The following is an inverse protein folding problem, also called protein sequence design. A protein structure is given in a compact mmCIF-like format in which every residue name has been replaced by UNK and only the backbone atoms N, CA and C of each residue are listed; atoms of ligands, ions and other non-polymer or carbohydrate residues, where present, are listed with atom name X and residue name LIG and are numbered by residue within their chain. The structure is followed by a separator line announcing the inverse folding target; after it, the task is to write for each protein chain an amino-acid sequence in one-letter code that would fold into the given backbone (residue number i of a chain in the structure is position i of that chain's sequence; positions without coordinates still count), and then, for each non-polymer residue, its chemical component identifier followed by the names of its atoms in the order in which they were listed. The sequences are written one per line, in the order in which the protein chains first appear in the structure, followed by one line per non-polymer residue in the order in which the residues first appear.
data_IF_848354437789
#
_entry.id   IF_848354437789
#
_cell.length_a   1.000
_cell.length_b   1.000
_cell.length_c   1.000
_cell.angle_alpha   90.00
_cell.angle_beta   90.00
_cell.angle_gamma   90.00
#
_symmetry.space_group_name_H-M   'P 1'
#
loop_
_entity.id
_entity.type
_entity.pdbx_description
1 polymer ?
#
# COMPACT_ATOMS: atom_id res chain seq x y z
N UNK A 1 17.87 5.66 16.46
CA UNK A 1 16.61 5.56 15.94
C UNK A 1 16.53 4.38 14.39
N UNK A 2 15.74 4.05 13.86
CA UNK A 2 15.91 3.08 12.96
C UNK A 2 14.32 3.40 12.35
N UNK A 3 14.07 3.78 11.21
CA UNK A 3 13.27 3.90 10.49
C UNK A 3 12.77 2.88 9.42
N UNK A 4 11.56 1.99 9.65
CA UNK A 4 11.03 0.90 8.53
C UNK A 4 9.90 1.32 7.74
N UNK A 5 9.90 1.33 6.52
CA UNK A 5 8.93 2.00 5.58
C UNK A 5 8.50 0.32 5.01
N UNK A 6 7.46 -0.22 6.05
CA UNK A 6 7.26 -1.92 5.43
C UNK A 6 5.76 -2.16 5.22
N UNK A 7 5.35 -2.22 3.82
CA UNK A 7 4.34 -2.12 3.17
C UNK A 7 4.00 -2.39 1.87
N UNK A 8 2.77 -2.19 1.35
CA UNK A 8 2.23 -3.21 -0.15
C UNK A 8 3.01 -2.05 -0.83
N UNK A 9 3.12 -2.58 -2.38
CA UNK A 9 3.45 -1.42 -3.37
C UNK A 9 1.96 -0.41 -3.76
N UNK A 10 1.61 0.65 -3.94
CA UNK A 10 1.05 1.56 -4.27
C UNK A 10 0.46 2.26 -2.81
N UNK A 11 0.45 2.75 -1.66
CA UNK A 11 -0.23 2.75 -0.95
C UNK A 11 0.28 4.10 -0.37
N UNK A 12 1.21 5.41 -1.67
CA UNK A 12 1.63 6.39 -0.88
C UNK A 12 3.11 6.49 -0.60
N UNK A 13 3.42 5.40 -0.27
CA UNK A 13 5.00 4.71 0.10
C UNK A 13 6.20 5.74 -0.64
N UNK A 14 6.22 5.93 -1.65
CA UNK A 14 6.96 7.08 -2.34
C UNK A 14 7.47 9.16 -1.82
N UNK A 15 6.01 9.33 -1.40
CA UNK A 15 5.76 10.36 -1.36
C UNK A 15 6.39 10.27 0.65
N UNK A 16 6.35 9.60 1.21
CA UNK A 16 6.95 9.38 2.46
C UNK A 16 8.73 9.00 2.72
N UNK A 17 8.83 7.98 2.01
CA UNK A 17 10.23 7.83 1.39
C UNK A 17 10.99 9.10 1.22
N UNK A 18 10.70 9.64 -0.05
CA UNK A 18 11.17 11.04 -0.11
C UNK A 18 11.93 12.18 0.58
N UNK A 19 10.72 12.19 1.77
CA UNK A 19 10.89 13.30 2.87
C UNK A 19 11.45 12.86 3.97
N UNK A 20 11.50 11.19 4.28
CA UNK A 20 12.33 10.67 5.25
C UNK A 20 13.91 10.77 5.07
N UNK A 21 14.42 11.34 3.35
CA UNK A 21 15.19 11.25 3.07
C UNK A 21 16.37 12.44 3.22
N UNK A 22 15.16 14.16 2.90
CA UNK A 22 15.45 15.00 3.12
C UNK A 22 15.98 15.49 4.51
N UNK A 23 15.69 14.86 5.27
CA UNK A 23 15.67 15.50 6.93
C UNK A 23 16.17 14.28 7.64
N UNK A 24 16.94 13.64 7.33
CA UNK A 24 17.78 13.04 8.54
C UNK A 24 19.02 11.94 8.00
N UNK A 25 20.05 11.85 8.94
CA UNK A 25 21.01 10.72 8.94
C UNK A 25 20.54 9.44 9.72
N UNK A 26 19.37 8.88 9.39
CA UNK A 26 18.37 7.88 9.81
C UNK A 26 18.57 6.59 8.97
N UNK A 27 18.92 6.14 9.62
CA UNK A 27 18.93 4.34 9.03
C UNK A 27 17.55 4.10 8.72
N UNK A 28 17.01 4.29 7.37
CA UNK A 28 16.08 3.82 6.82
C UNK A 28 16.33 3.18 5.93
N UNK A 29 14.85 2.27 5.87
CA UNK A 29 14.92 1.28 5.09
C UNK A 29 12.99 1.26 4.22
N UNK A 30 12.71 0.58 3.44
CA UNK A 30 11.68 1.12 2.31
C UNK A 30 11.38 -0.13 1.62
N UNK A 31 10.38 -0.89 2.05
CA UNK A 31 9.96 -2.63 1.24
C UNK A 31 9.06 -2.69 1.71
N UNK A 32 9.10 -3.61 0.25
CA UNK A 32 7.67 -4.22 0.13
C UNK A 32 7.35 -5.27 -0.10
N UNK A 33 8.62 -6.23 0.35
CA UNK A 33 8.29 -7.71 1.04
C UNK A 33 8.75 -8.54 1.84
N UNK A 34 7.91 -8.81 2.46
CA UNK A 34 8.04 -9.97 3.88
C UNK A 34 9.62 -10.10 4.20
N UNK A 35 10.06 -10.88 3.49
CA UNK A 35 11.03 -11.48 3.61
C UNK A 35 12.54 -10.78 3.99
N UNK A 36 12.41 -9.55 3.30
CA UNK A 36 13.13 -8.26 3.30
C UNK A 36 13.09 -7.71 5.05
N UNK A 37 11.84 -7.52 5.06
CA UNK A 37 11.23 -6.66 6.36
C UNK A 37 11.89 -7.79 7.53
N UNK A 38 11.56 -8.91 7.30
CA UNK A 38 11.74 -9.78 8.66
C UNK A 38 13.65 -9.53 8.66
N UNK A 39 14.26 -10.20 7.73
CA UNK A 39 15.55 -9.81 7.85
C UNK A 39 16.27 -8.72 8.25
N UNK A 40 15.23 -7.19 7.65
CA UNK A 40 15.99 -6.51 8.67
C UNK A 40 15.40 -6.09 9.88
N UNK A 41 14.23 -6.09 10.24
CA UNK A 41 13.95 -6.57 11.74
C UNK A 41 14.76 -7.54 12.95
N UNK A 42 15.14 -8.64 12.20
CA UNK A 42 16.35 -9.10 12.59
C UNK A 42 17.57 -8.69 12.86
N UNK A 43 18.08 -8.01 12.00
CA UNK A 43 19.10 -6.94 12.41
C UNK A 43 18.95 -5.78 13.63
N UNK A 44 18.04 -5.86 13.54
CA UNK A 44 17.60 -4.36 14.57
C UNK A 44 17.25 -5.01 15.68
N UNK A 45 16.56 -6.05 16.20
CA UNK A 45 16.30 -6.60 17.19
C UNK A 45 17.67 -7.44 18.23
N UNK A 46 19.32 -7.03 16.82
CA UNK A 46 20.36 -7.23 17.54
C UNK A 46 20.51 -5.58 18.37
N UNK A 47 19.64 -5.06 18.20
CA UNK A 47 20.07 -3.74 19.32
C UNK A 47 18.84 -3.46 19.60
N UNK A 48 19.76 -2.69 21.07
CA UNK A 48 18.25 -1.89 22.08
C UNK A 48 17.94 -0.75 21.46
N UNK A 49 17.86 -0.20 19.74
CA UNK A 49 17.30 0.42 19.51
C UNK A 49 16.19 0.67 19.09
N UNK A 50 15.66 2.11 19.27
CA UNK A 50 13.89 1.98 19.20
C UNK A 50 13.83 2.01 17.73
N UNK A 51 12.68 0.70 17.08
CA UNK A 51 12.42 1.10 15.48
C UNK A 51 11.05 1.59 15.38
N UNK A 52 11.24 2.55 14.47
CA UNK A 52 9.48 3.34 14.09
C UNK A 52 9.12 2.37 12.67
N UNK A 53 8.37 1.62 12.53
CA UNK A 53 7.83 0.90 11.51
C UNK A 53 6.41 1.65 11.40
N UNK A 54 6.48 2.10 9.47
CA UNK A 54 5.52 2.89 8.79
C UNK A 54 4.59 1.96 8.33
N UNK A 55 3.30 1.50 7.85
CA UNK A 55 3.08 0.66 7.19
C UNK A 55 1.11 1.28 6.90
N UNK A 56 0.89 0.73 6.02
CA UNK A 56 -0.44 1.71 4.89
C UNK A 56 -1.17 0.64 4.49
N UNK A 57 -2.14 1.11 3.75
CA UNK A 57 -3.05 0.18 3.88
C UNK A 57 -3.90 1.43 2.59
N UNK A 58 -4.93 1.06 1.87
CA UNK A 58 -5.36 1.61 0.47
C UNK A 58 -6.45 0.42 0.19
N UNK A 59 -7.36 0.82 0.01
CA UNK A 59 -8.78 0.21 -1.38
C UNK A 59 -8.06 -0.88 -2.00
N UNK A 60 -7.93 -1.96 -1.92
CA UNK A 60 -7.56 -2.89 -2.14
C UNK A 60 -7.51 -3.36 -3.45
N UNK A 61 -8.60 -3.26 -4.08
CA UNK A 61 -8.67 -3.65 -5.84
C UNK A 61 -7.75 -2.56 -6.67
N UNK A 62 -8.05 -1.05 -6.19
CA UNK A 62 -7.50 0.12 -6.50
C UNK A 62 -6.16 -0.10 -6.95
N UNK A 63 -5.89 -0.55 -5.39
CA UNK A 63 -3.97 -0.35 -5.62
C UNK A 63 -4.07 -2.10 -5.72
N UNK A 64 -4.22 -3.21 -6.36
CA UNK A 64 -3.92 -3.97 -7.54
C UNK A 64 -3.84 -3.50 -8.58
N UNK A 65 -4.72 -2.39 -9.34
CA UNK A 65 -4.56 -2.17 -10.67
C UNK A 65 -3.94 -1.49 -10.94
N UNK A 66 -3.35 -0.45 -9.73
CA UNK A 66 -2.18 0.46 -9.91
C UNK A 66 -0.47 0.16 -9.55
N UNK A 67 -0.94 -1.18 -9.47
CA UNK A 67 0.31 -2.42 -9.16
C UNK A 67 0.48 -2.95 -10.29
N UNK A 68 -0.55 -3.42 -10.85
CA UNK A 68 -0.45 -3.69 -12.40
C UNK A 68 0.09 -2.70 -13.48
N UNK A 69 -0.51 -1.87 -14.00
CA UNK A 69 0.24 -0.61 -15.10
C UNK A 69 1.67 0.21 -14.19
N UNK A 70 1.74 -0.25 -13.02
CA UNK A 70 3.10 0.20 -12.60
C UNK A 70 4.32 -0.57 -12.55
N UNK A 71 3.71 -2.00 -13.05
CA UNK A 71 4.79 -2.84 -13.48
C UNK A 71 4.17 -3.69 -14.75
N UNK A 72 3.67 -3.43 -15.76
CA UNK A 72 3.10 -4.03 -16.81
C UNK A 72 4.13 -4.31 -17.60
N UNK A 73 5.02 -2.55 -17.84
CA UNK A 73 6.49 -2.50 -18.82
C UNK A 73 7.73 -2.57 -18.19
N UNK A 74 7.77 -3.60 -17.17
CA UNK A 74 8.68 -3.91 -16.11
C UNK A 74 9.07 -5.82 -16.22
N UNK A 75 10.07 -5.71 -17.02
CA UNK A 75 10.62 -6.90 -17.56
C UNK A 75 10.97 -7.78 -15.92
N UNK A 76 10.62 -9.34 -16.00
CA UNK A 76 11.26 -9.58 -14.46
C UNK A 76 9.94 -9.49 -13.52
N UNK A 77 8.85 -8.90 -13.35
CA UNK A 77 7.86 -8.38 -12.52
C UNK A 77 6.45 -9.23 -13.37
N UNK A 78 5.57 -9.71 -12.03
CA UNK A 78 4.62 -10.13 -12.17
C UNK A 78 3.65 -10.01 -13.26
N UNK A 79 3.70 -8.75 -13.62
CA UNK A 79 2.24 -8.01 -14.91
C UNK A 79 3.12 -7.80 -15.82
N UNK A 80 4.21 -8.25 -16.01
CA UNK A 80 5.09 -7.83 -17.54
C UNK A 80 4.44 -7.94 -18.79
N UNK A 81 3.91 -7.52 -19.22
CA UNK A 81 3.50 -7.38 -20.74
C UNK A 81 4.32 -7.35 -22.08
N UNK A 82 4.87 -6.47 -21.25
CA UNK A 82 5.74 -5.78 -23.06
C UNK A 82 6.77 -4.76 -22.58
N UNK A 83 7.10 -4.24 -23.52
CA UNK A 83 8.19 -3.09 -23.38
C UNK A 83 7.03 -1.87 -23.87
N UNK A 84 7.46 -0.61 -22.64
CA UNK A 84 6.25 0.56 -22.67
C UNK A 84 6.18 0.84 -23.93
N UNK A 85 6.62 0.68 -25.54
CA UNK A 85 6.66 1.43 -26.48
C UNK A 85 5.35 0.71 -27.15
N UNK A 86 5.54 -0.22 -27.09
CA UNK A 86 4.71 -1.86 -27.74
C UNK A 86 3.25 -1.40 -26.81
N UNK A 87 3.29 -1.50 -25.68
CA UNK A 87 1.91 -1.16 -24.47
C UNK A 87 1.22 0.40 -24.81
N UNK A 88 1.98 1.13 -25.17
CA UNK A 88 1.23 2.12 -26.31
C UNK A 88 -0.13 2.32 -26.58
N UNK A 89 0.31 1.18 -27.71
CA UNK A 89 -0.35 0.86 -29.70
C UNK A 89 -1.75 -0.19 -29.15
N UNK A 90 -1.33 -0.78 -27.49
CA UNK A 90 -2.70 -1.88 -26.87
C UNK A 90 -3.97 -1.20 -26.44
N UNK A 91 -5.11 -1.92 -27.17
CA UNK A 91 -5.76 -1.40 -26.34
C UNK A 91 -6.13 -2.06 -25.16
N UNK A 92 -7.04 -1.20 -24.69
CA UNK A 92 -7.05 -1.13 -22.77
C UNK A 92 -8.02 -2.96 -23.10
N UNK A 93 -8.95 -3.04 -23.44
CA UNK A 93 -9.21 -4.35 -23.57
C UNK A 93 -8.18 -5.53 -23.54
N UNK A 94 -7.13 -5.52 -24.31
CA UNK A 94 -6.10 -6.28 -24.19
C UNK A 94 -5.63 -6.29 -22.43
N UNK A 95 -5.60 -5.13 -22.16
CA UNK A 95 -5.10 -4.70 -20.28
C UNK A 95 -5.77 -5.49 -19.72
N UNK A 96 -6.80 -5.02 -19.71
CA UNK A 96 -8.18 -5.86 -18.81
C UNK A 96 -8.34 -6.89 -18.61
N UNK A 97 -8.27 -7.96 -20.40
CA UNK A 97 -7.67 -9.50 -20.53
C UNK A 97 -6.84 -9.64 -19.86
N UNK A 98 -5.83 -9.59 -19.71
CA UNK A 98 -4.70 -9.68 -19.19
C UNK A 98 -4.53 -9.48 -17.66
N UNK A 99 -5.12 -8.53 -17.56
CA UNK A 99 -5.51 -8.26 -16.03
C UNK A 99 -5.92 -9.32 -14.99
N UNK A 100 -7.51 -9.79 -15.53
CA UNK A 100 -8.19 -10.65 -15.85
C UNK A 100 -7.45 -12.13 -15.47
N UNK A 101 -6.90 -12.33 -16.24
CA UNK A 101 -6.16 -13.77 -16.37
C UNK A 101 -5.08 -13.65 -14.94
N UNK A 102 -4.54 -13.01 -14.30
CA UNK A 102 -3.73 -13.11 -13.04
C UNK A 102 -4.01 -12.34 -11.66
N UNK A 103 -4.96 -10.90 -12.01
CA UNK A 103 -5.28 -10.51 -10.50
C UNK A 103 -5.77 -11.10 -9.20
N UNK A 104 -6.99 -12.24 -9.75
CA UNK A 104 -7.69 -13.07 -8.61
C UNK A 104 -6.28 -13.72 -8.01
N UNK A 105 -5.36 -14.56 -8.42
CA UNK A 105 -4.36 -15.25 -7.99
C UNK A 105 -3.31 -14.76 -7.11
N UNK A 106 -3.18 -12.84 -7.26
CA UNK A 106 -2.57 -11.98 -7.25
C UNK A 106 -3.13 -11.56 -5.64
N UNK A 107 -4.09 -11.21 -5.84
CA UNK A 107 -5.31 -11.22 -4.88
C UNK A 107 -5.21 -12.18 -2.97
N UNK A 108 -5.46 -12.90 -3.92
CA UNK A 108 -5.43 -14.58 -2.75
C UNK A 108 -4.15 -14.39 -2.17
N UNK A 109 -2.90 -14.66 -3.22
CA UNK A 109 -1.65 -15.00 -2.24
C UNK A 109 -0.93 -14.13 -2.24
N UNK A 110 -1.07 -12.71 -2.32
CA UNK A 110 -0.28 -11.70 -1.79
C UNK A 110 -0.89 -10.26 -1.50
N UNK A 111 -2.25 -10.01 -1.83
CA UNK A 111 -2.86 -9.30 -0.71
C UNK A 111 -3.18 -9.52 0.01
N UNK A 112 -4.09 -10.16 0.09
CA UNK A 112 -5.40 -10.41 0.91
C UNK A 112 -4.74 -10.87 2.39
N UNK A 113 -3.64 -11.54 2.29
CA UNK A 113 -2.88 -12.43 3.53
C UNK A 113 -1.65 -11.19 3.72
N UNK A 114 -1.95 -9.89 3.76
CA UNK A 114 -0.85 -9.33 3.43
C UNK A 114 -0.70 -8.80 5.04
N UNK A 115 -1.67 -8.67 5.52
CA UNK A 115 -1.58 -7.84 7.31
C UNK A 115 -1.67 -9.00 8.20
N UNK A 116 -1.97 -10.34 7.87
CA UNK A 116 -1.82 -11.84 8.72
C UNK A 116 -0.39 -11.56 8.58
N UNK A 117 0.67 -11.70 7.32
CA UNK A 117 2.09 -12.10 7.21
C UNK A 117 2.84 -10.54 8.06
N UNK A 118 2.40 -9.49 7.95
CA UNK A 118 3.19 -8.17 8.49
C UNK A 118 2.97 -8.59 10.28
N UNK A 119 1.53 -9.09 10.65
CA UNK A 119 1.58 -9.05 12.11
C UNK A 119 2.53 -10.08 12.56
N UNK A 120 2.62 -11.00 11.89
CA UNK A 120 3.58 -12.28 12.59
C UNK A 120 5.22 -12.03 12.58
N UNK A 121 4.95 -10.83 11.04
CA UNK A 121 6.80 -10.68 11.19
C UNK A 121 6.79 -9.47 12.68
N UNK A 122 6.28 -8.49 12.49
CA UNK A 122 6.05 -7.47 13.52
C UNK A 122 6.26 -8.07 15.34
N UNK A 123 5.62 -9.22 15.04
CA UNK A 123 5.19 -9.50 16.29
C UNK A 123 4.30 -8.54 17.02
N UNK A 124 3.43 -7.92 16.55
CA UNK A 124 2.60 -7.32 16.90
C UNK A 124 1.24 -7.05 15.84
N UNK A 125 -0.05 -7.86 16.62
CA UNK A 125 -1.17 -7.68 16.22
C UNK A 125 -1.98 -6.01 15.58
N UNK A 126 -2.15 -5.79 14.61
CA UNK A 126 -2.75 -4.48 14.48
C UNK A 126 -4.38 -4.84 14.95
N UNK A 127 -5.02 -6.15 14.96
CA UNK A 127 -6.35 -6.51 14.36
C UNK A 127 -6.65 -6.55 16.01
N UNK A 128 -5.74 -6.34 17.02
CA UNK A 128 -6.03 -6.42 18.66
C UNK A 128 -6.30 -5.34 19.02
N UNK A 129 -6.59 -4.23 18.24
CA UNK A 129 -6.58 -2.78 18.63
C UNK A 129 -7.75 -2.44 17.47
N UNK A 130 -8.58 -1.61 18.18
CA UNK A 130 -9.29 -0.34 17.81
C UNK A 130 -8.95 0.45 16.73
N UNK A 131 -8.92 -0.08 14.92
CA UNK A 131 -8.76 1.46 14.12
C UNK A 131 -9.33 2.48 14.15
N UNK A 132 -9.18 3.81 14.49
CA UNK A 132 -10.09 4.81 14.43
C UNK A 132 -10.20 5.56 13.45
N UNK A 133 -11.25 4.71 12.73
CA UNK A 133 -11.66 5.40 11.41
C UNK A 133 -11.68 7.09 11.16
N UNK A 134 -12.27 7.50 11.92
CA UNK A 134 -12.31 9.16 11.75
C UNK A 134 -10.72 9.82 11.27
N UNK A 135 -10.19 9.16 12.40
CA UNK A 135 -8.65 9.42 12.62
C UNK A 135 -8.04 9.13 11.53
N UNK A 136 -8.17 8.04 10.70
CA UNK A 136 -7.61 7.53 9.69
C UNK A 136 -6.14 6.87 9.34
N UNK A 137 -6.20 7.28 11.14
CA UNK A 137 -4.56 6.47 11.04
C UNK A 137 -4.57 5.69 12.61
N UNK A 138 -3.40 4.45 13.25
CA UNK A 138 -3.36 4.45 14.38
C UNK A 138 -1.57 4.15 14.86
N UNK A 139 -1.32 4.03 16.14
CA UNK A 139 0.11 4.37 16.55
C UNK A 139 -0.37 3.32 17.64
N UNK A 140 0.97 2.17 18.00
CA UNK A 140 0.89 0.94 18.42
C UNK A 140 2.39 1.46 19.05
N UNK A 141 2.55 0.58 20.37
CA UNK A 141 3.70 0.37 20.61
C UNK A 141 4.09 -0.92 21.37
N UNK A 142 5.25 -1.80 21.21
CA UNK A 142 5.38 -3.21 22.20
C UNK A 142 6.80 -2.82 22.40
N UNK A 143 7.54 -3.11 23.46
CA UNK A 143 8.58 -3.65 23.80
C UNK A 143 9.50 -2.11 23.01
N UNK A 144 10.68 -2.34 21.82
CA UNK A 144 11.32 -1.19 21.53
C UNK A 144 10.16 -0.96 19.68
N UNK A 145 9.38 -1.61 19.54
CA UNK A 145 8.70 -1.35 18.29
C UNK A 145 7.98 -0.06 18.42
N UNK A 146 7.79 0.92 17.64
CA UNK A 146 6.93 2.21 17.45
C UNK A 146 6.35 1.60 16.17
N UNK A 147 4.96 1.54 15.82
CA UNK A 147 4.17 0.76 14.69
C UNK A 147 3.61 2.26 14.86
N UNK A 148 2.99 2.76 13.20
CA UNK A 148 2.63 3.61 12.49
C UNK A 148 1.80 2.93 11.53
N UNK A 149 0.12 2.65 11.27
CA UNK A 149 -0.75 2.48 10.21
C UNK A 149 -1.67 3.43 10.18
N UNK A 150 -1.74 3.59 8.83
CA UNK A 150 -2.44 4.36 7.86
C UNK A 150 -3.33 4.04 6.78
N UNK A 151 -4.45 4.95 6.72
CA UNK A 151 -5.08 4.88 5.20
C UNK A 151 -5.13 5.72 4.13
N UNK A 152 -4.01 5.36 2.61
CA UNK A 152 -3.93 6.21 1.78
C UNK A 152 -5.26 6.90 1.24
N UNK A 153 -6.16 6.70 1.57
CA UNK A 153 -7.83 7.42 1.49
C UNK A 153 -7.09 8.82 2.52
N UNK A 154 -6.90 8.90 3.59
CA UNK A 154 -6.40 9.94 4.36
C UNK A 154 -5.09 10.67 3.78
N UNK A 155 -4.14 10.12 3.78
CA UNK A 155 -3.05 10.73 3.61
C UNK A 155 -3.01 12.16 2.91
N UNK A 156 -3.77 12.81 2.91
CA UNK A 156 -3.50 14.27 3.19
C UNK A 156 -3.99 14.64 4.52
N UNK A 157 -4.21 14.05 5.51
CA UNK A 157 -4.38 14.67 7.03
C UNK A 157 -3.75 13.83 7.80
N UNK A 158 -2.66 13.11 7.79
CA UNK A 158 -2.09 12.34 8.53
C UNK A 158 -0.36 12.84 8.79
N UNK A 159 -0.11 13.99 8.24
CA UNK A 159 0.92 14.97 8.17
C UNK A 159 1.55 14.90 9.31
N UNK A 160 0.67 15.37 9.81
CA UNK A 160 1.08 15.56 11.49
C UNK A 160 1.23 14.61 12.57
N UNK A 161 0.32 13.50 12.32
CA UNK A 161 0.60 12.46 12.87
C UNK A 161 1.99 11.67 12.72
N UNK A 162 2.40 11.70 11.47
CA UNK A 162 3.42 10.91 11.14
C UNK A 162 4.82 11.73 11.72
N UNK A 163 4.38 13.38 11.64
CA UNK A 163 5.55 14.21 12.06
C UNK A 163 5.77 14.35 13.50
N UNK A 164 4.76 14.09 14.45
CA UNK A 164 4.42 13.68 15.47
C UNK A 164 5.06 11.85 16.23
N UNK A 165 4.81 11.42 15.64
CA UNK A 165 5.38 10.19 15.91
C UNK A 165 6.54 9.66 15.36
N UNK A 166 7.37 10.33 14.13
CA UNK A 166 8.93 10.10 14.12
C UNK A 166 9.87 11.15 14.26
N UNK A 167 8.88 12.74 15.68
CA UNK A 167 9.48 12.97 16.23
C UNK A 167 10.81 14.12 15.43
N UNK A 168 10.04 13.96 13.91
CA UNK A 168 10.72 14.93 12.98
C UNK A 168 10.02 16.41 12.43
N UNK A 169 9.88 17.27 13.32
CA UNK A 169 9.47 18.85 12.82
C UNK A 169 9.35 19.13 11.45
N UNK A 170 10.41 18.59 10.92
CA UNK A 170 10.56 19.40 9.08
C UNK A 170 9.96 18.49 8.10
N UNK A 171 8.95 17.38 8.89
CA UNK A 171 8.08 16.47 8.20
C UNK A 171 7.08 16.76 7.25
N UNK A 172 6.65 16.91 6.13
CA UNK A 172 5.53 17.18 6.02
C UNK A 172 5.48 16.22 4.13
N UNK A 173 4.08 16.04 4.17
CA UNK A 173 3.75 15.36 2.74
C UNK A 173 3.90 16.32 1.44
N UNK A 174 4.51 16.38 0.46
CA UNK A 174 4.02 16.24 -0.67
C UNK A 174 3.21 16.17 -1.40
N UNK A 175 2.35 16.93 -1.33
CA UNK A 175 0.40 16.89 -2.13
C UNK A 175 0.89 16.57 -3.52
N UNK A 176 1.51 15.95 -4.28
CA UNK A 176 1.87 15.66 -5.81
C UNK A 176 1.40 14.12 -5.73
N UNK A 177 0.16 14.22 -6.56
CA UNK A 177 -0.05 12.96 -6.85
C UNK A 177 -0.09 13.05 -8.90
N UNK A 178 1.26 12.35 -8.75
CA UNK A 178 2.42 12.37 -9.91
C UNK A 178 1.73 11.10 -10.98
N UNK A 179 0.40 10.44 -10.79
CA UNK A 179 -0.16 9.64 -11.62
C UNK A 179 -1.05 10.15 -12.87
N UNK A 180 -0.86 11.10 -12.51
CA UNK A 180 -1.37 11.96 -14.10
C UNK A 180 -0.12 11.73 -14.99
N UNK A 181 0.50 12.15 -14.84
CA UNK A 181 2.17 12.35 -15.72
C UNK A 181 2.65 11.24 -16.01
N UNK A 182 2.21 9.53 -15.94
CA UNK A 182 2.92 8.51 -16.48
C UNK A 182 2.39 8.13 -18.02
N UNK A 183 3.55 7.51 -18.58
CA UNK A 183 2.89 6.97 -20.02
C UNK A 183 1.70 6.11 -20.35
N UNK A 184 0.78 5.42 -19.25
CA UNK A 184 0.01 4.99 -19.15
C UNK A 184 -1.27 5.47 -18.36
N UNK A 185 -1.01 6.85 -18.26
CA UNK A 185 -2.51 7.93 -17.42
C UNK A 185 -3.72 7.39 -18.40
N UNK A 186 -3.45 7.84 -19.35
CA UNK A 186 -4.86 7.39 -20.46
C UNK A 186 -5.45 5.89 -20.38
N UNK A 187 -4.30 5.07 -20.63
CA UNK A 187 -5.17 3.32 -21.02
C UNK A 187 -5.61 3.59 -19.22
N UNK A 188 -5.27 4.21 -18.11
CA UNK A 188 -5.29 3.50 -16.72
C UNK A 188 -6.77 4.19 -16.43
N UNK A 189 -7.24 5.44 -16.96
CA UNK A 189 -8.52 5.94 -16.74
C UNK A 189 -9.52 5.15 -17.39
N UNK A 190 -8.87 5.15 -18.72
CA UNK A 190 -10.20 4.01 -19.38
C UNK A 190 -10.14 2.62 -18.65
N UNK A 191 -9.13 2.04 -18.32
CA UNK A 191 -9.11 0.56 -17.76
C UNK A 191 -10.61 0.29 -16.77
N UNK A 192 -10.54 2.09 -16.11
CA UNK A 192 -10.98 1.90 -14.70
C UNK A 192 -12.52 2.20 -15.29
N UNK A 193 -13.13 2.34 -16.08
CA UNK A 193 -14.34 2.46 -16.79
C UNK A 193 -15.05 1.18 -17.53
N UNK A 194 -14.02 0.97 -18.03
CA UNK A 194 -14.35 -0.25 -18.60
C UNK A 194 -13.85 -2.04 -17.41
N UNK A 195 -13.05 -2.08 -17.04
CA UNK A 195 -13.14 -3.04 -15.65
C UNK A 195 -14.28 -3.36 -14.95
N UNK A 196 -15.06 -4.71 -15.12
CA UNK A 196 -16.14 -4.70 -14.18
C UNK A 196 -15.92 -5.80 -13.37
N UNK A 197 -15.02 -5.68 -12.72
CA UNK A 197 -15.12 -7.17 -11.39
C UNK A 197 -16.52 -7.73 -10.78
N UNK A 198 -16.34 -9.02 -10.85
CA UNK A 198 -17.87 -10.02 -10.45
C UNK A 198 -17.98 -9.38 -9.38
N UNK A 199 -19.04 -9.50 -8.72
CA UNK A 199 -19.26 -9.60 -7.47
C UNK A 199 -18.82 -10.50 -6.18
N UNK A 200 -18.54 -11.75 -6.66
CA UNK A 200 -17.60 -12.67 -6.21
C UNK A 200 -16.56 -11.71 -5.77
N UNK A 201 -15.86 -11.12 -6.64
CA UNK A 201 -14.45 -10.39 -6.58
C UNK A 201 -14.94 -9.46 -5.70
N UNK A 202 -16.22 -8.51 -5.53
CA UNK A 202 -16.02 -7.48 -5.17
C UNK A 202 -16.02 -8.00 -3.29
N UNK A 203 -17.11 -9.26 -2.98
CA UNK A 203 -17.03 -9.38 -1.52
C UNK A 203 -15.85 -10.01 -1.29
N UNK A 204 -15.13 -10.83 -1.99
CA UNK A 204 -13.97 -11.94 -1.89
C UNK A 204 -13.13 -10.31 -1.36
N UNK A 205 -13.18 -9.11 -1.97
CA UNK A 205 -11.99 -7.60 -1.39
C UNK A 205 -12.46 -6.85 -0.57
N UNK A 206 -13.81 -6.57 -0.23
CA UNK A 206 -14.06 -5.72 0.23
C UNK A 206 -14.89 -6.58 1.79
N UNK A 207 -15.28 -7.57 1.74
CA UNK A 207 -15.29 -8.31 3.18
C UNK A 207 -14.10 -9.32 4.09
N UNK A 208 -13.02 -8.92 3.40
CA UNK A 208 -11.76 -9.30 3.85
C UNK A 208 -11.03 -9.04 5.13
N UNK A 209 -10.58 -9.32 6.35
CA UNK A 209 -10.39 -8.93 7.36
C UNK A 209 -9.79 -7.72 7.72
N UNK A 210 -8.55 -7.48 6.37
CA UNK A 210 -7.93 -6.18 6.46
C UNK A 210 -9.26 -4.76 6.02
N UNK A 211 -10.05 -4.98 4.95
CA UNK A 211 -10.54 -4.45 4.94
C UNK A 211 -12.28 -3.70 5.86
N UNK A 212 -12.61 -5.13 6.28
CA UNK A 212 -13.54 -4.65 7.54
C UNK A 212 -13.06 -4.45 8.54
N UNK A 213 -11.60 -4.35 8.61
CA UNK A 213 -10.65 -3.64 10.15
C UNK A 213 -10.31 -2.36 9.97
N UNK A 214 -9.66 -1.95 8.22
CA UNK A 214 -9.51 -0.80 8.52
C UNK A 214 -10.73 0.55 7.76
N UNK A 215 -11.79 -0.02 7.18
CA UNK A 215 -13.00 0.67 6.90
C UNK A 215 -14.16 -0.13 7.40
N UNK A 216 -15.04 0.99 7.56
CA UNK A 216 -16.31 0.83 7.89
C UNK A 216 -17.32 0.76 7.03
N UNK A 217 -18.15 -0.06 7.09
CA UNK A 217 -19.42 -0.43 6.45
C UNK A 217 -19.76 0.57 5.19
N UNK A 218 -20.22 1.85 5.58
CA UNK A 218 -20.21 2.84 4.64
C UNK A 218 -18.87 3.22 3.35
N UNK A 219 -17.95 3.13 3.89
CA UNK A 219 -16.17 3.43 3.53
C UNK A 219 -16.52 2.21 2.56
N UNK A 220 -16.51 1.02 2.88
CA UNK A 220 -16.57 -0.09 1.81
C UNK A 220 -18.11 -0.25 1.05
N UNK A 221 -19.04 0.16 0.88
CA UNK A 221 -20.36 0.24 0.56
C UNK A 221 -19.77 1.58 -0.97
N UNK A 222 -18.98 2.51 0.10
CA UNK A 222 -19.11 3.14 -1.52
C UNK A 222 -17.63 3.10 -2.09
N UNK A 223 -16.70 2.16 -1.64
CA UNK A 223 -15.57 1.45 -2.77
C UNK A 223 -16.29 0.53 -3.88
N UNK A 224 -17.39 -0.49 -3.74
CA UNK A 224 -18.31 -1.28 -4.18
C UNK A 224 -19.00 -0.50 -5.16
N UNK A 225 -19.85 0.16 -4.92
CA UNK A 225 -20.60 1.64 -5.95
C UNK A 225 -19.60 1.84 -6.78
N UNK A 226 -18.56 2.07 -6.65
CA UNK A 226 -17.38 2.80 -7.86
C UNK A 226 -17.20 1.72 -8.87
N UNK A 227 -17.63 0.20 -8.75
CA UNK A 227 -17.49 -0.70 -9.69
C UNK A 227 -18.83 -1.39 -10.10
N UNK A 228 -19.68 -0.71 -9.93
CA UNK A 228 -21.17 -1.15 -10.41
C UNK A 228 -21.96 -0.37 -11.21
#
# INVERSE_FOLDING_TARGET
MKILVYQMGKVGSLSISRQLTTHTPVYKSHVHSHGIAESILKDYAETDEEVYIITGIRDLLRKTISAFFQNCDKAGKYYYMGEQEHLKNKSVDEFVSFFESKYVFNLKNTVLPWFTRFNNIVDLDLFDHVFPHQKGHLTLHKGNINLFCYRFEDISNIDMAIRRFLKIPDFELPHINMSSQKWYASHYKEFLEKFKPTEEILDLVYHCTSMQYFYNDIERQAFIEKWS
#
